data_IF_065051332119
#
_entry.id   IF_065051332119
#
_cell.length_a   1.000
_cell.length_b   1.000
_cell.length_c   1.000
_cell.angle_alpha   90.00
_cell.angle_beta   90.00
_cell.angle_gamma   90.00
#
_symmetry.space_group_name_H-M   'P 1'
#
loop_
_entity.id
_entity.type
_entity.pdbx_description
1 polymer ?
#
# COMPACT_ATOMS: atom_id res chain seq x y z
N UNK A 1 -19.96 -10.69 1.58
CA UNK A 1 -19.90 -10.18 2.07
C UNK A 1 -18.44 -10.34 1.68
N UNK A 2 -17.78 -9.70 1.50
CA UNK A 2 -16.50 -9.44 2.16
C UNK A 2 -16.80 -7.93 1.42
N UNK A 3 -17.12 -7.08 1.79
CA UNK A 3 -16.83 -5.69 2.09
C UNK A 3 -15.72 -5.66 1.89
N UNK A 4 -14.62 -5.99 2.40
CA UNK A 4 -13.86 -5.37 2.59
C UNK A 4 -12.87 -5.70 1.65
N UNK A 5 -13.06 -6.39 0.89
CA UNK A 5 -12.43 -6.70 -0.32
C UNK A 5 -12.39 -5.33 -1.40
N UNK A 6 -13.40 -4.79 -1.51
CA UNK A 6 -13.87 -3.39 -2.45
C UNK A 6 -12.61 -3.01 -2.39
N UNK A 7 -12.49 -2.45 -1.29
CA UNK A 7 -11.37 -1.49 -1.48
C UNK A 7 -9.69 -1.56 -1.95
N UNK A 8 -9.22 -2.42 -1.55
CA UNK A 8 -8.05 -3.26 -1.97
C UNK A 8 -8.27 -3.87 -3.29
N UNK A 9 -9.26 -4.39 -3.85
CA UNK A 9 -9.76 -4.77 -5.48
C UNK A 9 -9.42 -3.24 -6.35
N UNK A 10 -10.28 -2.10 -5.71
CA UNK A 10 -10.20 -0.81 -6.72
C UNK A 10 -8.64 -0.49 -6.75
N UNK A 11 -8.02 -0.43 -5.47
CA UNK A 11 -6.54 0.17 -5.55
C UNK A 11 -6.05 -0.67 -6.83
N UNK A 12 -6.15 -2.21 -6.52
CA UNK A 12 -5.08 -3.02 -7.54
C UNK A 12 -5.50 -2.78 -8.61
N UNK A 13 -7.03 -2.79 -8.94
CA UNK A 13 -7.20 -2.22 -10.38
C UNK A 13 -6.91 -1.01 -10.64
N UNK A 14 -6.36 -0.44 -10.06
CA UNK A 14 -5.60 0.90 -10.70
C UNK A 14 -5.02 1.53 -10.30
N UNK A 15 -3.74 0.44 -9.77
CA UNK A 15 -2.90 0.47 -8.77
C UNK A 15 -1.79 2.06 -9.38
N UNK A 16 -2.06 2.01 -10.83
CA UNK A 16 -0.83 3.12 -11.17
C UNK A 16 -1.30 4.77 -11.15
N UNK A 17 -2.41 4.49 -11.06
CA UNK A 17 -3.36 5.58 -10.11
C UNK A 17 -2.63 5.99 -9.10
N UNK A 18 -2.58 4.97 -7.83
CA UNK A 18 -2.38 4.96 -7.11
C UNK A 18 -0.66 5.28 -6.43
N UNK A 19 -0.05 4.52 -7.59
CA UNK A 19 1.41 4.63 -6.81
C UNK A 19 2.20 6.23 -6.20
N UNK A 20 1.65 7.22 -6.91
CA UNK A 20 1.73 8.52 -6.57
C UNK A 20 2.02 8.51 -4.82
N UNK A 21 0.24 8.37 -4.71
CA UNK A 21 -0.17 8.45 -3.60
C UNK A 21 0.73 7.69 -2.54
N UNK A 22 0.81 6.52 -2.81
CA UNK A 22 1.90 5.71 -2.21
C UNK A 22 3.25 6.12 -2.13
N UNK A 23 3.73 7.11 -2.62
CA UNK A 23 5.26 7.76 -2.60
C UNK A 23 5.46 8.85 -2.16
N UNK A 24 4.38 8.84 -2.15
CA UNK A 24 4.17 10.29 -1.30
C UNK A 24 3.89 10.08 0.43
N UNK A 25 2.97 9.12 0.34
CA UNK A 25 3.49 8.28 2.01
C UNK A 25 4.83 7.96 2.11
N UNK A 26 5.56 6.90 1.72
CA UNK A 26 6.30 6.17 1.59
C UNK A 26 7.57 6.76 0.70
N UNK A 27 8.07 7.86 1.12
CA UNK A 27 8.77 8.35 -0.55
C UNK A 27 10.04 7.35 -0.37
N UNK A 28 10.64 6.56 0.65
CA UNK A 28 11.89 5.42 0.52
C UNK A 28 11.58 4.52 -0.54
N UNK A 29 10.19 4.24 -0.72
CA UNK A 29 9.59 2.88 -2.01
C UNK A 29 10.08 3.05 -3.35
N UNK A 30 10.80 2.77 -3.91
CA UNK A 30 11.18 2.83 -5.30
C UNK A 30 9.95 2.41 -6.41
N UNK A 31 10.42 2.55 -7.68
CA UNK A 31 9.64 2.22 -9.19
C UNK A 31 9.41 0.64 -9.14
N UNK A 32 10.82 -0.04 -8.34
CA UNK A 32 10.72 -1.49 -8.66
C UNK A 32 9.44 -1.67 -7.44
N UNK A 33 9.84 -1.38 -6.37
CA UNK A 33 8.40 -1.39 -4.89
C UNK A 33 7.29 -1.66 -5.81
N UNK A 34 7.05 -0.18 -6.55
CA UNK A 34 5.44 -0.47 -6.75
C UNK A 34 5.52 -1.63 -8.02
N UNK A 35 6.29 -2.02 -8.95
CA UNK A 35 5.67 -3.05 -9.60
C UNK A 35 5.97 -4.28 -8.89
N UNK A 36 6.76 -4.47 -7.96
CA UNK A 36 6.66 -5.40 -6.96
C UNK A 36 4.94 -6.02 -6.22
N UNK A 37 4.48 -4.58 -5.81
CA UNK A 37 3.20 -4.43 -4.89
C UNK A 37 2.37 -4.72 -5.38
N UNK A 38 2.29 -4.30 -6.68
CA UNK A 38 1.02 -4.07 -8.06
C UNK A 38 -0.15 -4.36 -7.35
N UNK A 39 -0.26 -3.48 -5.85
CA UNK A 39 -1.75 -3.08 -5.36
C UNK A 39 -1.74 -4.56 -4.00
N UNK A 40 -1.12 -5.66 -4.07
CA UNK A 40 -1.09 -6.66 -3.28
C UNK A 40 -0.75 -5.75 -1.50
N UNK A 41 -1.55 -5.80 -0.87
CA UNK A 41 -1.38 -5.10 0.34
C UNK A 41 -0.31 -5.66 1.23
N UNK A 42 -0.25 -7.33 1.07
CA UNK A 42 0.56 -7.67 2.09
C UNK A 42 2.30 -7.46 1.61
N UNK A 43 2.45 -7.40 0.24
CA UNK A 43 3.68 -7.11 -0.80
C UNK A 43 3.86 -5.64 -0.28
N UNK A 44 2.81 -4.82 0.31
CA UNK A 44 3.45 -3.60 0.40
C UNK A 44 3.85 -3.22 1.94
N UNK A 45 2.97 -4.28 2.50
CA UNK A 45 3.68 -4.40 3.80
C UNK A 45 4.90 -5.21 3.97
N UNK A 46 5.34 -5.62 3.19
CA UNK A 46 6.56 -6.40 3.23
C UNK A 46 7.81 -5.47 2.98
N UNK A 47 7.40 -4.82 1.59
CA UNK A 47 8.40 -3.01 1.08
C UNK A 47 8.22 -2.40 2.51
N UNK A 48 7.60 -1.50 2.63
CA UNK A 48 7.55 -0.73 3.74
C UNK A 48 8.53 -1.29 4.88
N UNK A 49 8.29 -2.02 5.16
CA UNK A 49 9.37 -2.98 6.42
C UNK A 49 10.48 -3.14 5.78
N UNK A 50 10.93 -3.80 4.63
CA UNK A 50 11.86 -3.58 4.23
C UNK A 50 12.79 -2.24 3.86
N UNK A 51 12.16 -1.36 3.60
CA UNK A 51 12.65 0.04 3.42
C UNK A 51 12.67 0.88 4.76
N UNK A 52 11.76 1.00 5.80
CA UNK A 52 11.81 1.53 6.75
C UNK A 52 12.42 0.78 8.32
N UNK A 53 12.68 -0.20 7.81
CA UNK A 53 13.43 -1.47 9.36
C UNK A 53 12.34 -1.01 10.38
N UNK A 54 10.97 -1.37 10.47
CA UNK A 54 10.03 -1.65 11.27
C UNK A 54 9.14 -2.76 11.21
N UNK A 55 8.12 -3.19 12.19
CA UNK A 55 7.69 -4.49 12.38
C UNK A 55 6.26 -4.56 11.14
N UNK A 56 5.88 -5.38 11.33
CA UNK A 56 4.92 -5.59 10.46
C UNK A 56 3.72 -5.27 10.76
N UNK A 57 3.26 -5.01 12.08
CA UNK A 57 2.08 -4.69 12.55
C UNK A 57 2.30 -3.26 12.12
N UNK A 58 3.38 -2.74 12.42
CA UNK A 58 3.82 -1.14 12.25
C UNK A 58 3.53 -0.66 10.61
N UNK A 59 3.75 -1.57 9.90
CA UNK A 59 3.65 -1.47 8.54
C UNK A 59 2.14 -1.40 8.32
N UNK A 60 1.19 -2.35 8.94
CA UNK A 60 0.07 -2.74 8.23
C UNK A 60 -0.68 -1.65 9.19
N UNK A 61 -0.22 -1.29 10.63
CA UNK A 61 -0.94 0.58 11.01
C UNK A 61 -1.00 1.30 9.66
N UNK A 62 0.30 1.41 9.88
CA UNK A 62 0.39 2.54 8.28
C UNK A 62 -0.59 2.33 7.22
N UNK A 63 -0.74 1.34 6.49
CA UNK A 63 -1.39 1.42 5.13
C UNK A 63 -2.49 1.34 5.62
N UNK A 64 -3.10 0.69 7.04
CA UNK A 64 -4.51 1.00 7.31
C UNK A 64 -5.03 2.68 7.16
N UNK A 65 -4.51 3.44 7.89
CA UNK A 65 -4.58 4.93 8.13
C UNK A 65 -4.28 5.29 7.21
N UNK A 66 -3.35 5.02 6.11
CA UNK A 66 -3.49 5.66 4.66
C UNK A 66 -4.42 4.93 3.34
N UNK A 67 -5.22 3.96 3.74
CA UNK A 67 -5.77 3.56 3.09
C UNK A 67 -7.52 3.99 3.62
N UNK A 68 -7.41 4.26 4.74
CA UNK A 68 -8.56 5.35 5.16
C UNK A 68 -9.04 6.54 4.72
N UNK A 69 -7.61 7.45 4.50
CA UNK A 69 -7.53 8.70 4.42
C UNK A 69 -8.04 9.06 2.40
N UNK A 70 -7.93 7.30 1.62
CA UNK A 70 -8.46 7.44 -0.01
C UNK A 70 -10.00 7.53 0.48
N UNK A 71 -10.60 8.74 0.08
CA UNK A 71 -11.93 8.35 0.40
C UNK A 71 -12.43 8.28 -1.10
N UNK A 72 -12.94 7.28 -1.91
CA UNK A 72 -14.08 6.87 -2.85
C UNK A 72 -15.44 7.04 -3.13
#
# INVERSE_FOLDING_TARGET
>A
MTVKGGLWDRIAGNWKQFTGEVRKQWADLTDDDMEYIAGEREKMAGRIQERYGIAKDEANRQIEEWSDKLKF
#
